data_IF_800152188552
#
_entry.id   IF_800152188552
#
_cell.length_a   1.000
_cell.length_b   1.000
_cell.length_c   1.000
_cell.angle_alpha   90.00
_cell.angle_beta   90.00
_cell.angle_gamma   90.00
#
_symmetry.space_group_name_H-M   'P 1'
#
loop_
_entity.id
_entity.type
_entity.pdbx_description
1 polymer ?
#
# COMPACT_ATOMS: atom_id res chain seq x y z
N UNK A 1 -14.99 -11.32 -56.58
CA UNK A 1 -15.06 -10.36 -55.78
C UNK A 1 -13.47 -10.62 -54.46
N UNK A 2 -13.13 -9.42 -54.32
CA UNK A 2 -12.11 -9.71 -53.03
C UNK A 2 -13.20 -9.36 -51.82
N UNK A 3 -12.83 -9.61 -50.74
CA UNK A 3 -13.41 -9.48 -49.57
C UNK A 3 -12.47 -8.71 -48.38
N UNK A 4 -12.91 -7.69 -48.58
CA UNK A 4 -12.80 -6.69 -47.42
C UNK A 4 -11.15 -6.49 -47.08
N UNK A 5 -10.83 -5.31 -47.53
CA UNK A 5 -9.32 -5.00 -46.73
C UNK A 5 -9.70 -4.72 -45.75
N UNK A 6 -8.59 -4.63 -44.64
CA UNK A 6 -8.18 -4.46 -43.55
C UNK A 6 -8.86 -3.16 -42.87
N UNK A 7 -10.35 -2.83 -42.29
CA UNK A 7 -10.82 -1.91 -42.00
C UNK A 7 -10.18 -1.28 -41.02
N UNK A 8 -9.31 -0.18 -40.58
CA UNK A 8 -8.59 0.70 -40.19
C UNK A 8 -9.77 1.24 -39.65
N UNK A 9 -10.49 1.12 -38.73
CA UNK A 9 -11.95 1.74 -37.66
C UNK A 9 -13.00 0.56 -36.57
N UNK A 10 -11.97 -1.14 -36.60
CA UNK A 10 -12.73 -1.91 -35.25
C UNK A 10 -11.67 -0.89 -34.15
N UNK A 11 -12.00 0.02 -33.98
CA UNK A 11 -11.83 0.64 -32.71
C UNK A 11 -11.31 0.28 -31.66
N UNK A 12 -10.01 -0.72 -31.08
CA UNK A 12 -9.31 -0.65 -30.27
C UNK A 12 -10.06 -1.58 -29.13
N UNK A 13 -10.23 -2.91 -29.22
CA UNK A 13 -10.04 -3.95 -28.48
C UNK A 13 -8.93 -4.55 -27.16
N UNK A 14 -7.54 -4.03 -28.24
CA UNK A 14 -6.46 -4.16 -27.77
C UNK A 14 -6.33 -3.43 -26.22
N UNK A 15 -6.57 -2.23 -26.15
CA UNK A 15 -6.35 -1.54 -24.86
C UNK A 15 -6.69 -2.03 -23.37
N UNK A 16 -7.93 -2.24 -23.51
CA UNK A 16 -8.40 -3.56 -22.22
C UNK A 16 -7.78 -5.02 -22.06
N UNK A 17 -6.88 -4.87 -23.11
CA UNK A 17 -5.74 -6.54 -22.56
C UNK A 17 -4.55 -5.96 -22.01
N UNK A 18 -4.57 -4.62 -21.66
CA UNK A 18 -3.08 -4.61 -21.10
C UNK A 18 -2.94 -5.56 -19.72
N UNK A 19 -2.31 -6.36 -19.52
CA UNK A 19 -1.76 -6.92 -18.09
C UNK A 19 -1.81 -6.32 -17.02
N UNK A 20 -2.89 -6.03 -15.93
CA UNK A 20 -2.78 -4.84 -14.89
C UNK A 20 -1.20 -5.35 -14.36
N UNK A 21 -0.78 -4.00 -14.21
CA UNK A 21 0.81 -4.28 -14.06
C UNK A 21 0.43 -4.63 -12.23
N UNK A 22 1.08 -5.83 -11.99
CA UNK A 22 1.45 -6.62 -10.55
C UNK A 22 2.31 -5.66 -9.71
N UNK A 23 2.02 -4.51 -8.89
CA UNK A 23 2.54 -4.04 -7.91
C UNK A 23 3.13 -4.70 -6.72
N UNK A 24 4.36 -4.60 -7.16
CA UNK A 24 4.90 -5.49 -5.88
C UNK A 24 5.07 -4.61 -4.18
N UNK A 25 4.62 -4.82 -3.62
CA UNK A 25 4.65 -3.92 -2.42
C UNK A 25 5.62 -4.79 -1.70
N UNK A 26 6.85 -4.60 -1.48
CA UNK A 26 7.57 -4.85 -0.20
C UNK A 26 7.36 -5.08 1.23
N UNK A 27 6.19 -5.05 1.14
CA UNK A 27 5.50 -5.35 3.04
C UNK A 27 6.02 -6.69 3.79
N UNK A 28 6.28 -6.05 5.42
CA UNK A 28 6.70 -7.11 5.89
C UNK A 28 6.16 -8.38 6.08
N UNK A 29 6.57 -9.70 6.02
CA UNK A 29 5.87 -10.66 6.70
C UNK A 29 4.63 -10.16 7.44
N UNK A 30 4.88 -10.20 8.91
CA UNK A 30 4.16 -9.52 9.97
C UNK A 30 2.98 -9.00 8.87
N UNK A 31 2.75 -7.76 8.34
CA UNK A 31 1.75 -7.65 7.59
C UNK A 31 0.88 -8.26 6.91
N UNK A 32 2.04 -9.24 5.92
CA UNK A 32 1.39 -10.16 4.90
C UNK A 32 0.58 -10.68 5.77
N UNK A 33 0.99 -11.75 6.26
CA UNK A 33 0.24 -12.27 7.37
C UNK A 33 -1.51 -12.04 7.73
N UNK A 34 -1.19 -10.71 8.55
CA UNK A 34 -2.35 -10.17 8.71
C UNK A 34 -3.32 -9.83 7.72
N UNK A 35 -3.03 -9.45 7.05
CA UNK A 35 -3.60 -9.03 5.50
C UNK A 35 -4.07 -10.66 4.79
N UNK A 36 -3.59 -11.52 4.92
CA UNK A 36 -4.30 -12.68 4.60
C UNK A 36 -5.60 -13.42 5.48
N UNK A 37 -4.82 -13.27 6.99
CA UNK A 37 -6.32 -13.34 8.30
C UNK A 37 -7.15 -12.84 7.90
N UNK A 38 -7.26 -11.71 7.27
CA UNK A 38 -8.33 -10.60 7.08
C UNK A 38 -8.71 -10.73 5.73
N UNK A 39 -8.62 -11.36 4.70
CA UNK A 39 -8.29 -11.65 3.49
C UNK A 39 -9.29 -13.13 3.48
N UNK A 40 -9.14 -14.17 4.26
CA UNK A 40 -9.66 -14.97 4.66
C UNK A 40 -10.61 -15.07 5.63
N UNK A 41 -11.01 -14.11 6.56
CA UNK A 41 -11.98 -13.86 7.49
C UNK A 41 -13.48 -13.35 6.87
N UNK A 42 -13.14 -12.56 5.26
CA UNK A 42 -14.03 -11.54 5.13
C UNK A 42 -14.72 -12.48 3.45
N UNK A 43 -13.63 -13.44 3.17
CA UNK A 43 -13.96 -13.99 2.12
C UNK A 43 -12.98 -12.97 0.92
N UNK A 44 -12.61 -12.61 0.67
CA UNK A 44 -11.79 -11.58 -0.22
C UNK A 44 -10.45 -11.94 -0.83
N UNK A 45 -9.97 -11.45 -2.06
CA UNK A 45 -8.66 -11.65 -2.47
C UNK A 45 -7.80 -10.43 -1.88
N UNK A 46 -6.53 -11.03 -1.53
CA UNK A 46 -6.09 -10.35 -1.07
C UNK A 46 -5.72 -8.34 -1.59
N UNK A 47 -5.78 -8.47 -2.96
CA UNK A 47 -5.77 -6.75 -3.38
C UNK A 47 -7.30 -6.28 -3.24
N UNK A 48 -8.54 -7.02 -2.80
CA UNK A 48 -9.57 -5.82 -2.54
C UNK A 48 -9.49 -6.07 -0.53
N UNK A 49 -9.02 -6.73 -0.24
CA UNK A 49 -8.49 -6.88 1.24
C UNK A 49 -8.22 -5.41 0.93
N UNK A 50 -7.01 -5.14 0.80
CA UNK A 50 -5.97 -3.77 0.86
C UNK A 50 -7.01 -2.66 0.46
N UNK A 51 -7.88 -3.01 -0.61
CA UNK A 51 -8.32 -1.30 -1.16
C UNK A 51 -9.47 -1.13 0.14
N UNK A 52 -10.19 -2.06 0.59
CA UNK A 52 -11.37 -1.98 1.65
C UNK A 52 -10.60 -1.87 3.01
N UNK A 53 -9.36 -1.70 3.41
CA UNK A 53 -9.00 -1.25 4.75
C UNK A 53 -8.28 0.14 4.21
N UNK A 54 -7.93 0.41 2.79
CA UNK A 54 -7.89 2.02 2.35
C UNK A 54 -9.30 2.92 2.52
N UNK A 55 -9.90 1.96 2.09
CA UNK A 55 -11.44 2.71 1.74
C UNK A 55 -11.54 2.88 3.54
N UNK A 56 -11.30 2.46 4.62
CA UNK A 56 -12.09 2.47 5.84
C UNK A 56 -11.17 3.65 6.61
N UNK A 57 -9.70 3.68 6.28
CA UNK A 57 -8.62 4.19 6.71
C UNK A 57 -9.47 6.03 6.18
N UNK A 58 -9.64 6.05 4.67
CA UNK A 58 -9.87 7.05 4.76
C UNK A 58 -11.03 7.93 4.94
N UNK A 59 -11.92 6.77 5.44
CA UNK A 59 -13.10 7.27 5.76
C UNK A 59 -13.78 7.70 7.60
N UNK A 60 -12.11 6.81 8.28
CA UNK A 60 -12.34 6.85 10.04
C UNK A 60 -11.29 8.17 9.42
N UNK A 61 -11.60 9.16 10.15
CA UNK A 61 -10.73 10.71 10.34
C UNK A 61 -9.85 10.30 10.96
N UNK A 62 -8.55 10.83 10.95
CA UNK A 62 -7.15 10.87 11.19
C UNK A 62 -7.16 10.73 12.79
N UNK A 63 -6.59 9.78 13.27
CA UNK A 63 -6.72 10.18 14.97
C UNK A 63 -6.18 11.59 15.20
N UNK A 64 -6.66 12.03 16.00
CA UNK A 64 -6.29 13.76 16.54
C UNK A 64 -4.73 13.10 17.04
N UNK A 65 -4.10 14.28 16.69
CA UNK A 65 -2.69 14.00 16.75
C UNK A 65 -2.84 13.91 18.77
N UNK A 66 -2.53 12.64 18.86
CA UNK A 66 -2.07 12.28 21.02
C UNK A 66 -1.12 13.16 20.61
N UNK A 67 -1.40 14.74 21.30
CA UNK A 67 -0.45 15.54 21.49
C UNK A 67 0.49 15.04 23.00
N UNK A 68 0.02 14.17 23.49
CA UNK A 68 0.26 14.13 25.15
C UNK A 68 1.85 13.02 24.73
N UNK A 69 1.88 11.77 23.50
CA UNK A 69 2.83 11.05 23.49
C UNK A 69 3.75 11.36 22.57
N UNK A 70 3.67 12.05 21.49
CA UNK A 70 4.55 12.93 20.93
C UNK A 70 5.46 13.74 21.40
N UNK A 71 5.64 13.98 22.40
CA UNK A 71 6.60 14.91 23.46
C UNK A 71 7.61 14.02 23.69
N UNK A 72 6.83 12.96 24.91
CA UNK A 72 7.85 11.86 25.08
C UNK A 72 8.51 10.95 24.20
N UNK A 73 8.02 10.65 22.86
CA UNK A 73 8.76 9.79 22.04
C UNK A 73 9.80 11.12 21.36
N UNK A 74 9.64 12.30 21.30
CA UNK A 74 10.20 12.91 20.48
C UNK A 74 11.88 13.57 21.26
N UNK A 75 11.68 13.05 22.91
CA UNK A 75 12.39 13.52 23.70
C UNK A 75 13.61 11.84 23.55
N UNK A 76 12.84 10.99 23.51
CA UNK A 76 13.72 9.86 23.51
C UNK A 76 14.29 9.71 22.09
N UNK A 77 13.93 10.15 21.29
CA UNK A 77 14.74 9.86 19.79
C UNK A 77 15.72 11.11 19.94
N UNK A 78 16.15 12.05 20.28
CA UNK A 78 16.87 12.99 20.92
C UNK A 78 18.04 12.28 21.63
N UNK A 79 17.54 11.64 22.77
CA UNK A 79 18.71 10.49 23.72
C UNK A 79 19.20 9.99 22.64
N UNK A 80 18.48 9.17 21.37
CA UNK A 80 19.13 8.53 21.01
C UNK A 80 20.12 8.24 19.69
N UNK A 81 19.77 9.61 19.34
CA UNK A 81 20.34 10.42 18.16
C UNK A 81 21.85 11.31 18.74
N UNK A 82 21.53 11.25 20.37
CA UNK A 82 23.19 11.61 20.78
C UNK A 82 24.03 10.49 21.48
N UNK A 83 23.15 9.32 21.43
CA UNK A 83 23.89 8.50 21.84
C UNK A 83 24.77 7.47 20.56
N UNK A 84 24.29 7.49 19.88
CA UNK A 84 24.76 7.06 18.07
C UNK A 84 25.98 7.99 17.97
N UNK A 85 25.60 9.58 18.08
CA UNK A 85 26.60 10.32 17.50
C UNK A 85 27.86 9.87 19.12
N UNK A 86 27.63 10.22 19.98
CA UNK A 86 28.94 9.43 20.89
C UNK A 86 29.50 8.34 20.71
N UNK A 87 29.26 7.37 20.00
CA UNK A 87 29.65 6.16 20.12
C UNK A 87 30.09 6.06 18.62
N UNK A 88 29.89 6.68 17.52
CA UNK A 88 30.62 6.70 16.36
C UNK A 88 32.03 7.74 16.48
N UNK A 89 32.10 8.51 17.79
CA UNK A 89 33.33 9.26 17.84
C UNK A 89 34.20 8.70 18.84
N UNK A 90 34.07 7.62 19.56
CA UNK A 90 35.06 6.71 20.01
C UNK A 90 35.95 5.39 19.58
#
# INVERSE_FOLDING_TARGET
>A
MPRGGYREGAGRKKEYNEPVKKILLGLPESVLRQLDEYATNHDLSRPKAVAQLLGQAEVASPPEPQQADTSNMLSELKNLKQQLTRKLGS
#
